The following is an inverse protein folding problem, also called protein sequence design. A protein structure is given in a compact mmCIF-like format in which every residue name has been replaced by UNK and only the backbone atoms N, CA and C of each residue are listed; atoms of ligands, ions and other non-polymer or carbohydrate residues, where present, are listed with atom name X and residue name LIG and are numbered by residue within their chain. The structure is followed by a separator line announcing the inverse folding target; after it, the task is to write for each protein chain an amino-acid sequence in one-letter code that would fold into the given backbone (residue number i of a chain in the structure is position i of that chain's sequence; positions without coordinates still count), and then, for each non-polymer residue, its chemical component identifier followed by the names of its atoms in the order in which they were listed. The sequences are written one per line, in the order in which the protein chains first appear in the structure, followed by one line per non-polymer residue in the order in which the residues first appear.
data_IF_455215745765
#
_entry.id   IF_455215745765
#
_cell.length_a   1.000
_cell.length_b   1.000
_cell.length_c   1.000
_cell.angle_alpha   90.00
_cell.angle_beta   90.00
_cell.angle_gamma   90.00
#
_symmetry.space_group_name_H-M   'P 1'
#
loop_
_entity.id
_entity.type
_entity.pdbx_description
1 polymer ?
#
# COMPACT_ATOMS: atom_id res chain seq x y z
N UNK A 1 10.03 3.66 0.97
CA UNK A 1 10.39 4.95 0.31
C UNK A 1 10.15 5.50 1.96
N UNK A 2 11.93 5.57 2.46
CA UNK A 2 12.00 6.70 3.65
C UNK A 2 12.84 8.26 3.10
N UNK A 3 11.41 9.15 2.60
CA UNK A 3 11.96 10.44 2.51
C UNK A 3 12.66 10.85 3.81
N UNK A 4 13.60 11.15 4.48
CA UNK A 4 14.33 11.63 4.69
C UNK A 4 13.75 13.38 4.75
N UNK A 5 12.63 13.98 4.76
CA UNK A 5 12.66 15.38 4.70
C UNK A 5 13.50 15.85 6.09
N UNK A 6 14.30 16.89 5.99
CA UNK A 6 15.33 17.43 6.70
C UNK A 6 14.66 18.27 7.99
N UNK A 7 14.06 17.42 9.05
CA UNK A 7 13.45 17.85 10.12
C UNK A 7 13.87 18.34 10.87
N UNK A 8 13.59 19.96 10.97
CA UNK A 8 14.10 20.74 12.08
C UNK A 8 14.06 20.41 13.22
N UNK A 9 14.23 21.06 14.44
CA UNK A 9 14.02 20.43 16.01
C UNK A 9 12.99 20.92 16.26
N UNK A 10 12.51 22.48 15.57
CA UNK A 10 11.28 22.98 15.79
C UNK A 10 10.31 22.12 15.61
N UNK A 11 9.95 21.56 14.54
CA UNK A 11 9.41 20.84 13.40
C UNK A 11 9.02 19.64 14.52
N UNK A 12 10.08 19.36 14.87
CA UNK A 12 9.42 17.94 16.18
C UNK A 12 8.88 18.21 17.14
N UNK A 13 9.06 19.67 18.05
CA UNK A 13 8.27 20.02 19.06
C UNK A 13 7.05 20.46 18.34
N UNK A 14 6.60 21.35 17.56
CA UNK A 14 5.39 21.23 16.81
C UNK A 14 4.79 19.65 17.22
N UNK A 15 5.62 18.92 15.88
CA UNK A 15 4.14 17.50 15.74
C UNK A 15 4.32 16.93 17.55
N UNK A 16 5.01 17.24 18.50
CA UNK A 16 4.95 16.47 20.14
C UNK A 16 3.41 17.49 20.75
N UNK A 17 3.42 19.03 20.08
CA UNK A 17 2.49 19.67 21.02
C UNK A 17 0.90 19.60 19.64
N UNK A 18 1.43 19.33 18.68
CA UNK A 18 0.53 18.77 17.57
C UNK A 18 -0.56 17.37 18.61
N UNK A 19 0.17 16.23 18.63
CA UNK A 19 0.08 14.91 18.87
C UNK A 19 -0.65 15.57 20.63
N UNK A 20 0.09 15.97 21.54
CA UNK A 20 -0.93 16.27 22.98
C UNK A 20 -1.65 17.22 22.76
N UNK A 21 -2.55 17.92 21.61
CA UNK A 21 -3.67 18.75 21.38
C UNK A 21 -4.40 18.19 20.87
N UNK A 22 -4.51 16.82 19.65
CA UNK A 22 -5.35 15.99 19.36
C UNK A 22 -5.61 15.01 20.04
N UNK A 23 -4.71 14.50 21.24
CA UNK A 23 -5.37 13.85 22.39
C UNK A 23 -5.79 14.76 23.53
N UNK A 24 -6.34 15.57 23.43
CA UNK A 24 -7.59 16.30 24.08
C UNK A 24 -8.55 16.72 23.79
N UNK A 25 -8.81 17.35 22.22
CA UNK A 25 -9.92 17.25 21.63
C UNK A 25 -11.02 16.07 21.65
N UNK A 26 -12.40 16.51 22.33
CA UNK A 26 -13.54 15.39 22.13
C UNK A 26 -14.39 16.43 20.54
N UNK A 27 -15.01 16.24 19.81
CA UNK A 27 -16.09 16.06 19.05
C UNK A 27 -15.49 15.85 17.34
N UNK A 28 -16.21 14.48 16.57
CA UNK A 28 -15.94 14.25 15.60
C UNK A 28 -16.82 14.25 14.65
N UNK A 29 -17.37 15.50 14.52
CA UNK A 29 -18.46 16.18 13.81
C UNK A 29 -18.33 16.91 12.63
N UNK A 30 -16.78 17.78 12.90
CA UNK A 30 -16.61 18.69 11.73
C UNK A 30 -15.70 18.57 10.85
N UNK A 31 -14.56 17.25 11.19
CA UNK A 31 -13.28 17.82 10.25
C UNK A 31 -13.43 16.94 9.31
N UNK A 32 -14.79 16.85 8.42
CA UNK A 32 -14.88 15.99 6.93
C UNK A 32 -14.62 17.27 6.03
N UNK A 33 -14.86 18.94 6.65
CA UNK A 33 -15.42 19.57 5.44
C UNK A 33 -13.86 20.85 4.90
N UNK A 34 -12.94 20.48 5.70
CA UNK A 34 -11.97 21.46 5.71
C UNK A 34 -10.27 21.00 5.35
N UNK A 35 -10.63 19.85 4.74
CA UNK A 35 -9.22 18.86 4.48
C UNK A 35 -8.77 19.71 2.98
N UNK A 36 -8.84 20.76 2.45
CA UNK A 36 -8.69 20.98 1.26
C UNK A 36 -7.20 22.43 1.60
N UNK A 37 -6.97 23.31 2.39
CA UNK A 37 -6.11 23.90 3.48
C UNK A 37 -4.99 23.03 3.96
N UNK A 38 -4.21 23.08 2.43
CA UNK A 38 -2.39 22.64 2.84
C UNK A 38 -2.04 24.05 3.78
N UNK A 39 -1.60 23.66 5.10
CA UNK A 39 -1.20 24.73 5.61
C UNK A 39 0.27 24.22 5.82
N UNK A 40 1.13 25.42 5.16
CA UNK A 40 2.42 25.38 4.71
C UNK A 40 3.48 24.90 5.48
N UNK A 41 2.62 25.09 7.24
CA UNK A 41 3.66 25.08 8.23
C UNK A 41 3.09 23.71 9.16
N UNK A 42 2.38 22.55 8.29
CA UNK A 42 2.33 21.17 8.63
C UNK A 42 3.79 20.57 8.47
N UNK A 43 3.93 19.61 9.44
CA UNK A 43 5.79 19.17 9.69
C UNK A 43 5.48 17.99 8.98
N UNK A 44 4.51 17.09 8.36
CA UNK A 44 4.26 16.20 8.16
C UNK A 44 2.66 16.21 6.76
N UNK A 45 3.03 15.23 5.68
CA UNK A 45 1.84 15.19 5.37
C UNK A 45 1.16 14.32 5.46
N UNK A 46 -0.68 15.12 5.31
CA UNK A 46 -1.45 14.31 5.62
C UNK A 46 -1.85 12.80 4.53
N UNK A 47 -2.63 11.78 5.37
CA UNK A 47 -2.65 10.38 4.20
C UNK A 47 -3.64 10.92 2.73
N UNK A 48 -4.67 11.85 3.06
CA UNK A 48 -4.74 12.50 1.70
C UNK A 48 -4.02 13.17 1.03
N UNK A 49 -3.22 14.13 1.22
CA UNK A 49 -2.00 14.41 0.63
C UNK A 49 -1.32 13.90 0.14
N UNK A 50 -0.84 12.48 0.49
CA UNK A 50 0.16 11.66 0.05
C UNK A 50 -0.58 10.90 -1.09
N UNK A 51 -2.19 10.42 -1.07
CA UNK A 51 -2.98 10.05 -1.99
C UNK A 51 -3.24 10.94 -3.32
N UNK A 52 -3.15 12.49 -2.98
CA UNK A 52 -2.95 13.40 -4.11
C UNK A 52 -1.44 13.64 -4.98
N UNK A 53 -0.85 13.20 -3.78
CA UNK A 53 0.96 13.63 -4.40
C UNK A 53 1.67 12.60 -4.97
N UNK A 54 1.31 11.18 -4.51
CA UNK A 54 1.74 9.99 -4.96
C UNK A 54 1.39 9.63 -6.49
N UNK A 55 1.48 8.78 -7.50
CA UNK A 55 1.20 8.84 -8.91
C UNK A 55 -0.06 7.37 -8.51
N UNK A 56 -1.36 7.31 -9.01
CA UNK A 56 -1.96 6.42 -8.83
C UNK A 56 -1.45 4.75 -9.17
N UNK A 57 -0.85 5.01 -9.73
CA UNK A 57 -0.20 3.49 -10.57
C UNK A 57 0.61 2.83 -9.17
N UNK A 58 1.39 3.58 -9.06
CA UNK A 58 2.12 3.24 -7.46
C UNK A 58 1.54 2.80 -6.23
N UNK A 59 1.90 1.67 -6.03
CA UNK A 59 0.97 0.91 -5.31
C UNK A 59 1.49 1.49 -3.27
N UNK A 60 0.87 1.54 -2.21
CA UNK A 60 1.12 1.37 -1.18
C UNK A 60 1.32 0.55 0.29
N UNK A 61 2.24 0.31 0.89
CA UNK A 61 2.31 -0.37 1.78
C UNK A 61 2.22 0.60 3.09
N UNK A 62 0.96 0.65 3.94
CA UNK A 62 0.43 1.64 4.91
C UNK A 62 0.82 0.67 6.24
N UNK A 63 1.87 0.98 7.02
CA UNK A 63 2.21 0.48 8.31
C UNK A 63 1.06 1.35 9.12
N UNK A 64 0.82 0.78 9.85
CA UNK A 64 -0.43 1.01 11.03
C UNK A 64 0.61 1.12 12.19
N UNK A 65 0.73 2.27 12.93
CA UNK A 65 1.53 2.52 14.05
C UNK A 65 0.58 2.48 15.39
N UNK A 66 0.39 1.09 16.00
CA UNK A 66 0.18 1.04 17.33
C UNK A 66 0.79 0.73 18.53
N UNK A 67 1.02 1.52 19.49
CA UNK A 67 1.33 1.14 21.16
C UNK A 67 1.44 -0.54 21.25
N UNK A 68 2.80 -0.80 21.77
CA UNK A 68 3.02 -1.80 21.98
C UNK A 68 3.66 -2.21 23.18
N UNK A 69 3.17 -2.99 24.19
CA UNK A 69 3.37 -3.11 25.26
C UNK A 69 4.83 -4.58 25.42
N UNK A 70 5.79 -4.03 26.13
CA UNK A 70 6.99 -4.60 26.51
C UNK A 70 6.73 -5.64 27.41
N UNK A 71 7.86 -6.92 27.66
CA UNK A 71 8.14 -7.94 28.22
C UNK A 71 8.40 -7.11 29.57
N UNK A 72 8.71 -6.37 30.08
CA UNK A 72 9.42 -5.80 31.19
C UNK A 72 8.01 -5.19 31.79
N UNK A 73 6.85 -4.58 31.13
CA UNK A 73 5.45 -3.91 31.31
C UNK A 73 5.71 -2.71 30.79
N UNK A 74 6.81 -2.11 30.14
CA UNK A 74 7.16 -0.87 29.86
C UNK A 74 6.20 -0.65 28.26
N UNK A 75 5.37 0.53 28.05
CA UNK A 75 4.79 0.99 26.74
C UNK A 75 5.17 1.45 26.40
N UNK A 76 5.57 1.55 24.71
CA UNK A 76 5.94 2.01 23.44
C UNK A 76 6.24 3.38 23.50
N UNK A 77 6.93 4.70 23.79
CA UNK A 77 6.84 6.02 23.84
C UNK A 77 6.34 6.45 25.32
N UNK A 78 6.64 5.97 26.08
CA UNK A 78 6.01 6.21 27.22
C UNK A 78 4.63 6.80 27.57
N UNK A 79 3.86 6.30 26.63
CA UNK A 79 2.16 6.11 26.38
C UNK A 79 1.70 5.57 27.19
N UNK A 80 1.09 6.58 28.10
CA UNK A 80 0.04 6.06 29.54
C UNK A 80 -1.36 5.77 29.03
N UNK A 81 -1.36 6.00 28.04
CA UNK A 81 -3.11 6.12 27.29
C UNK A 81 -3.97 5.47 26.56
N UNK A 82 -4.94 5.23 26.72
CA UNK A 82 -5.84 3.96 25.96
C UNK A 82 -6.70 5.13 24.74
N UNK A 83 -5.81 4.62 24.02
CA UNK A 83 -7.02 5.25 22.60
C UNK A 83 -8.05 4.10 22.55
N UNK A 84 -8.86 4.68 21.92
CA UNK A 84 -10.09 3.79 21.76
C UNK A 84 -9.86 3.05 19.85
N UNK A 85 -9.40 2.19 19.96
CA UNK A 85 -8.46 1.07 18.90
C UNK A 85 -9.77 1.10 17.66
N UNK A 86 -11.02 1.08 17.67
CA UNK A 86 -11.89 1.74 16.59
C UNK A 86 -11.66 2.96 16.29
N UNK A 87 -11.82 3.86 17.01
CA UNK A 87 -12.06 5.22 16.08
C UNK A 87 -10.74 5.08 15.11
N UNK A 88 -9.51 5.03 16.24
CA UNK A 88 -7.88 5.31 15.08
C UNK A 88 -8.18 4.16 13.76
N UNK A 89 -8.77 3.10 13.59
CA UNK A 89 -8.93 2.31 12.49
C UNK A 89 -9.87 3.23 11.57
N UNK A 90 -10.82 3.43 12.19
CA UNK A 90 -12.00 4.36 11.65
C UNK A 90 -12.08 5.44 10.48
N UNK A 91 -10.81 5.94 11.49
CA UNK A 91 -10.80 7.31 10.27
C UNK A 91 -9.24 6.93 9.25
N UNK A 92 -8.74 5.73 9.84
CA UNK A 92 -7.61 5.47 8.98
C UNK A 92 -8.31 5.02 7.47
N UNK A 93 -9.18 4.03 8.05
CA UNK A 93 -9.79 2.81 6.84
C UNK A 93 -11.15 3.64 6.04
N UNK A 94 -11.23 4.93 6.69
CA UNK A 94 -12.71 6.01 6.22
C UNK A 94 -11.61 6.53 4.82
N UNK A 95 -10.37 6.98 5.35
CA UNK A 95 -9.59 8.05 4.34
C UNK A 95 -9.20 6.97 3.65
N UNK A 96 -8.34 5.96 3.75
CA UNK A 96 -7.95 4.99 2.47
C UNK A 96 -8.98 4.32 1.91
N UNK A 97 -10.45 4.23 2.07
CA UNK A 97 -11.12 3.75 1.18
C UNK A 97 -12.13 5.03 0.04
N UNK A 98 -11.74 5.81 0.63
CA UNK A 98 -12.63 7.16 0.35
C UNK A 98 -11.40 7.55 -0.63
N UNK A 99 -10.05 7.67 -0.57
CA UNK A 99 -9.10 8.65 -1.13
C UNK A 99 -8.30 7.45 -2.21
N UNK A 100 -8.17 6.30 -1.81
CA UNK A 100 -7.40 5.35 -2.33
C UNK A 100 -7.20 5.06 -3.80
N UNK A 101 -8.90 4.86 -4.25
CA UNK A 101 -9.18 5.02 -5.56
C UNK A 101 -8.87 3.52 -6.44
N UNK A 102 -8.01 3.28 -7.60
CA UNK A 102 -7.68 1.86 -8.08
C UNK A 102 -6.30 1.36 -7.39
N UNK A 103 -5.82 2.64 -6.74
CA UNK A 103 -4.18 1.95 -6.40
C UNK A 103 -4.22 0.60 -5.29
N UNK A 104 -3.35 0.17 -5.61
CA UNK A 104 -2.88 -1.34 -5.25
C UNK A 104 -2.43 -1.05 -3.74
N UNK A 105 -2.87 -1.34 -2.59
CA UNK A 105 -2.55 -1.22 -1.07
C UNK A 105 -2.65 -2.32 -0.32
N UNK A 106 -1.46 -2.42 0.47
CA UNK A 106 -1.64 -3.50 1.74
C UNK A 106 -1.15 -2.56 2.74
N UNK A 107 -1.66 -3.14 4.01
CA UNK A 107 -1.70 -2.69 5.38
C UNK A 107 -0.86 -3.75 5.88
N UNK A 108 0.11 -2.94 7.14
CA UNK A 108 0.75 -4.13 7.67
C UNK A 108 1.13 -3.21 9.23
N UNK A 109 1.06 -3.75 10.33
CA UNK A 109 0.76 -3.70 11.89
C UNK A 109 1.89 -4.73 12.59
N UNK A 110 2.73 -4.59 13.46
CA UNK A 110 3.10 -5.18 14.89
C UNK A 110 2.00 -5.85 16.08
N UNK A 111 1.00 -4.81 15.98
CA UNK A 111 -0.05 -5.10 16.78
C UNK A 111 -1.18 -6.15 16.33
N UNK A 112 -1.51 -7.62 16.81
CA UNK A 112 -2.10 -8.36 16.62
C UNK A 112 -3.60 -8.08 16.43
N UNK A 113 -4.10 -7.71 17.54
CA UNK A 113 -5.40 -6.97 17.48
C UNK A 113 -5.72 -5.85 16.40
N UNK A 114 -5.09 -4.92 16.25
CA UNK A 114 -5.08 -4.14 14.69
C UNK A 114 -5.21 -5.01 13.86
N UNK A 115 -4.30 -5.98 13.23
CA UNK A 115 -4.76 -7.07 12.25
C UNK A 115 -5.90 -7.77 12.11
N UNK A 116 -6.07 -8.13 13.17
CA UNK A 116 -7.79 -8.99 13.26
C UNK A 116 -8.65 -7.99 13.16
N UNK A 117 -8.49 -6.51 13.65
CA UNK A 117 -9.82 -5.29 13.42
C UNK A 117 -9.90 -5.06 11.97
N UNK A 118 -8.55 -4.66 11.32
CA UNK A 118 -8.48 -4.50 9.89
C UNK A 118 -8.99 -5.38 9.18
N UNK A 119 -8.97 -6.81 9.53
CA UNK A 119 -9.24 -7.83 8.64
C UNK A 119 -11.24 -8.28 8.75
N UNK A 120 -11.48 -7.50 9.38
CA UNK A 120 -13.11 -7.49 10.21
C UNK A 120 -13.82 -6.72 9.46
N UNK A 121 -12.96 -5.12 9.88
CA UNK A 121 -14.03 -3.87 9.25
C UNK A 121 -13.63 -3.76 8.10
N UNK A 122 -13.09 -4.20 6.98
CA UNK A 122 -13.15 -4.13 5.47
C UNK A 122 -12.27 -5.58 4.69
N UNK A 123 -13.33 -5.59 3.38
CA UNK A 123 -12.21 -6.97 2.70
C UNK A 123 -11.59 -6.32 1.21
N UNK A 124 -11.41 -5.33 0.95
CA UNK A 124 -10.93 -4.63 0.07
C UNK A 124 -9.28 -4.44 -0.19
N UNK A 125 -8.92 -4.29 0.88
CA UNK A 125 -6.93 -4.20 1.32
C UNK A 125 -6.85 -5.29 2.55
N UNK A 126 -5.55 -6.41 2.26
CA UNK A 126 -4.94 -7.03 2.74
C UNK A 126 -4.40 -6.51 3.60
N UNK A 127 -3.76 -6.49 4.78
CA UNK A 127 -2.52 -7.10 6.06
C UNK A 127 -1.78 -7.82 5.93
N UNK A 128 -0.57 -7.57 6.27
CA UNK A 128 0.65 -8.32 6.87
C UNK A 128 0.95 -8.18 8.00
N UNK A 129 1.22 -9.26 8.77
CA UNK A 129 1.49 -9.10 10.15
C UNK A 129 2.83 -8.50 10.47
N UNK A 130 3.77 -7.70 10.86
CA UNK A 130 5.02 -7.34 11.27
C UNK A 130 5.47 -8.36 12.25
N UNK A 131 6.69 -8.81 12.41
CA UNK A 131 6.93 -9.53 13.04
C UNK A 131 8.61 -9.32 13.24
N UNK A 132 9.03 -9.10 14.29
CA UNK A 132 10.60 -9.16 15.12
C UNK A 132 11.17 -11.03 15.10
N UNK A 133 10.42 -11.28 15.36
CA UNK A 133 10.35 -12.63 16.13
C UNK A 133 11.57 -12.88 17.16
N UNK A 134 12.33 -13.52 17.37
CA UNK A 134 13.64 -13.29 17.95
C UNK A 134 14.60 -12.60 17.94
N UNK A 135 14.84 -11.58 18.39
CA UNK A 135 15.98 -10.64 18.14
C UNK A 135 16.22 -10.04 19.37
N UNK A 136 17.71 -9.96 19.43
CA UNK A 136 18.65 -9.40 20.28
C UNK A 136 18.77 -8.00 20.35
N UNK A 137 18.03 -7.33 19.05
CA UNK A 137 18.26 -5.94 18.70
C UNK A 137 16.65 -5.13 19.04
N UNK A 138 15.89 -5.83 19.54
CA UNK A 138 14.60 -5.06 19.65
C UNK A 138 13.79 -5.60 20.94
N UNK A 139 13.46 -5.11 22.05
CA UNK A 139 12.93 -5.59 23.17
C UNK A 139 12.26 -6.48 23.14
N UNK A 140 11.79 -7.15 23.94
CA UNK A 140 10.74 -8.48 23.35
C UNK A 140 9.31 -7.92 23.88
N UNK A 141 8.22 -8.39 22.67
CA UNK A 141 6.53 -7.59 22.96
C UNK A 141 5.97 -8.61 23.78
N UNK A 142 5.00 -8.03 24.88
CA UNK A 142 4.21 -8.62 25.72
C UNK A 142 3.52 -9.30 25.54
N UNK A 143 2.75 -9.18 24.09
CA UNK A 143 1.50 -10.18 23.59
C UNK A 143 2.88 -11.61 23.08
N UNK A 144 2.02 -12.66 23.36
CA UNK A 144 2.52 -13.82 22.94
C UNK A 144 2.67 -14.30 21.33
N UNK A 145 1.19 -13.29 20.92
CA UNK A 145 1.28 -13.86 19.01
C UNK A 145 2.54 -12.89 18.67
N UNK A 146 3.54 -11.85 19.24
CA UNK A 146 4.29 -11.40 18.52
C UNK A 146 6.06 -11.87 19.18
N UNK A 147 6.03 -13.33 19.63
CA UNK A 147 7.41 -13.73 20.55
C UNK A 147 8.36 -14.54 19.40
N UNK A 148 7.81 -14.54 18.69
CA UNK A 148 8.46 -15.28 17.38
C UNK A 148 7.88 -15.50 16.26
N UNK A 149 8.84 -16.06 14.80
CA UNK A 149 8.33 -16.02 13.76
C UNK A 149 6.89 -17.01 13.40
N UNK A 150 7.38 -18.22 14.41
CA UNK A 150 6.52 -19.46 13.76
C UNK A 150 5.03 -18.90 14.56
N UNK A 151 4.76 -18.43 15.51
CA UNK A 151 3.84 -17.64 16.30
C UNK A 151 3.23 -16.62 15.56
N UNK A 152 4.00 -15.83 14.50
CA UNK A 152 3.52 -15.38 14.02
C UNK A 152 2.99 -15.69 12.50
N UNK A 153 3.82 -16.97 12.01
CA UNK A 153 2.78 -17.48 10.90
C UNK A 153 1.30 -18.34 11.49
N UNK A 154 1.53 -18.82 12.39
CA UNK A 154 0.42 -19.60 13.17
C UNK A 154 -1.19 -18.83 13.41
N UNK A 155 -0.42 -17.23 13.85
CA UNK A 155 -1.52 -16.03 13.68
C UNK A 155 -2.21 -15.95 12.86
N UNK A 156 -1.19 -15.48 12.22
CA UNK A 156 -1.70 -14.97 10.35
C UNK A 156 -2.86 -16.11 9.71
N UNK A 157 -2.51 -16.91 9.57
CA UNK A 157 -3.40 -18.09 9.34
C UNK A 157 -4.68 -18.33 10.39
N UNK A 158 -4.30 -18.46 10.95
CA UNK A 158 -5.50 -18.56 12.25
C UNK A 158 -6.75 -17.22 11.93
N UNK A 159 -6.14 -15.76 12.11
CA UNK A 159 -7.11 -14.54 11.39
C UNK A 159 -7.20 -14.45 10.38
N UNK A 160 -7.07 -15.40 9.36
CA UNK A 160 -6.77 -15.27 7.82
C UNK A 160 -6.24 -14.05 7.39
N UNK A 161 -5.60 -13.53 7.57
CA UNK A 161 -4.56 -12.27 7.29
C UNK A 161 -3.57 -12.98 5.89
N UNK A 162 -3.09 -11.89 5.47
CA UNK A 162 -2.82 -12.03 4.04
C UNK A 162 -1.20 -13.09 4.05
N UNK A 163 -0.58 -12.26 5.13
CA UNK A 163 1.07 -13.18 5.50
C UNK A 163 1.52 -12.65 6.70
N UNK A 164 2.87 -12.65 6.62
CA UNK A 164 3.59 -11.94 7.29
C UNK A 164 4.69 -11.20 6.63
N UNK A 165 5.16 -9.90 7.39
CA UNK A 165 6.32 -9.13 7.36
C UNK A 165 7.34 -9.56 8.45
N UNK A 166 8.85 -10.00 7.85
CA UNK A 166 9.43 -10.68 9.16
C UNK A 166 10.54 -9.89 9.05
N UNK A 167 11.31 -10.01 9.93
CA UNK A 167 12.32 -9.01 9.88
C UNK A 167 13.56 -9.94 9.91
N UNK A 168 14.50 -9.64 8.53
CA UNK A 168 15.64 -10.22 8.04
C UNK A 168 16.57 -11.17 8.63
N UNK A 169 16.81 -10.46 9.43
CA UNK A 169 17.82 -11.27 10.36
C UNK A 169 17.31 -12.31 10.83
N UNK A 170 16.21 -12.65 11.57
CA UNK A 170 15.82 -13.90 12.13
C UNK A 170 15.68 -14.68 10.60
N UNK A 171 14.74 -14.28 9.37
CA UNK A 171 14.75 -14.78 8.39
C UNK A 171 16.22 -15.68 7.53
N UNK A 172 17.26 -14.75 7.67
CA UNK A 172 18.61 -15.44 7.02
C UNK A 172 18.99 -16.55 8.57
N UNK A 173 18.50 -16.56 9.71
CA UNK A 173 19.02 -17.46 10.08
C UNK A 173 17.80 -18.87 10.28
N UNK A 174 16.88 -18.44 9.37
CA UNK A 174 15.52 -19.80 9.74
C UNK A 174 14.99 -19.60 8.10
N UNK A 175 15.69 -19.77 6.81
CA UNK A 175 15.15 -19.51 5.65
C UNK A 175 14.03 -20.64 5.28
N UNK A 176 14.20 -21.47 6.44
CA UNK A 176 12.85 -22.56 6.57
C UNK A 176 11.54 -21.82 6.66
N UNK A 177 11.44 -20.73 7.28
CA UNK A 177 10.31 -20.29 7.59
C UNK A 177 9.33 -19.80 6.29
N UNK A 178 10.44 -19.34 5.48
CA UNK A 178 10.11 -19.05 4.26
C UNK A 178 8.80 -20.00 3.74
N UNK A 179 9.27 -21.09 3.72
CA UNK A 179 8.47 -22.35 3.36
C UNK A 179 7.43 -23.00 3.67
N UNK A 180 7.40 -22.68 5.22
CA UNK A 180 6.78 -22.95 6.08
C UNK A 180 5.19 -22.11 5.71
N UNK A 181 5.73 -21.01 5.97
CA UNK A 181 4.52 -19.76 6.14
C UNK A 181 3.65 -20.13 4.54
N UNK A 182 4.70 -20.15 3.31
CA UNK A 182 4.08 -20.49 2.03
C UNK A 182 3.13 -21.53 1.81
N UNK A 183 3.59 -22.74 2.83
CA UNK A 183 2.98 -24.42 2.87
C UNK A 183 1.70 -24.54 3.61
N UNK A 184 1.43 -22.81 4.31
CA UNK A 184 0.48 -22.33 4.98
C UNK A 184 -0.60 -21.40 4.07
N UNK A 185 -0.31 -20.92 2.94
CA UNK A 185 -1.13 -20.12 1.85
C UNK A 185 -0.99 -19.01 2.28
N UNK A 186 0.83 -18.53 3.02
CA UNK A 186 0.79 -17.18 3.46
C UNK A 186 1.44 -16.67 2.25
N UNK A 187 1.72 -15.36 2.51
CA UNK A 187 3.05 -14.65 1.60
C UNK A 187 4.12 -13.98 3.09
N UNK A 188 5.26 -14.22 2.43
CA UNK A 188 6.23 -13.62 3.45
C UNK A 188 6.62 -12.85 2.85
N UNK A 189 6.59 -11.22 3.42
CA UNK A 189 7.88 -9.98 2.99
C UNK A 189 9.01 -10.13 3.86
N UNK A 190 10.09 -9.50 3.65
CA UNK A 190 11.11 -9.17 4.32
C UNK A 190 11.21 -7.67 5.02
N UNK A 191 11.44 -7.49 5.74
CA UNK A 191 12.42 -5.94 6.22
C UNK A 191 13.18 -5.75 7.19
N UNK A 192 14.11 -4.70 7.16
CA UNK A 192 15.43 -4.54 8.29
C UNK A 192 16.62 -4.18 7.63
N UNK A 193 17.61 -3.59 8.10
CA UNK A 193 18.94 -3.38 7.49
C UNK A 193 19.10 -4.23 6.53
N UNK A 194 19.41 -5.10 6.90
CA UNK A 194 20.22 -6.82 5.78
C UNK A 194 19.40 -5.93 4.76
N UNK A 195 18.16 -6.13 4.22
CA UNK A 195 18.03 -5.80 2.85
C UNK A 195 18.57 -5.02 2.49
N UNK A 196 19.39 -3.74 2.63
CA UNK A 196 19.52 -3.13 1.75
C UNK A 196 21.36 -3.75 1.18
N UNK A 197 21.71 -5.32 1.60
CA UNK A 197 22.66 -5.41 1.45
C UNK A 197 21.99 -6.45 -0.23
N UNK A 198 23.05 -6.22 -1.45
CA UNK A 198 22.48 -6.85 -2.35
C UNK A 198 22.52 -8.37 -2.73
N UNK A 199 23.65 -8.54 -1.77
CA UNK A 199 23.56 -10.47 -2.04
C UNK A 199 22.24 -10.96 -0.85
N UNK A 200 21.84 -10.53 0.23
CA UNK A 200 21.00 -11.04 0.70
C UNK A 200 19.70 -10.70 0.34
N UNK A 201 19.35 -9.71 -0.86
CA UNK A 201 18.27 -9.88 -1.80
C UNK A 201 18.47 -10.52 -2.59
N UNK A 202 19.32 -11.18 -3.36
CA UNK A 202 19.32 -12.19 -3.93
C UNK A 202 19.30 -13.75 -3.48
N UNK A 203 19.72 -13.53 -2.01
CA UNK A 203 19.45 -15.22 -1.11
C UNK A 203 18.30 -15.44 -0.80
N UNK A 204 17.52 -14.18 -0.58
CA UNK A 204 15.83 -14.27 -0.16
C UNK A 204 14.76 -14.70 -1.50
N UNK A 205 15.54 -13.68 -2.78
CA UNK A 205 14.73 -14.36 -4.02
C UNK A 205 15.07 -15.63 -4.69
N UNK A 206 16.25 -15.95 -4.50
CA UNK A 206 16.53 -17.62 -4.31
C UNK A 206 15.92 -18.59 -3.71
N UNK A 207 15.21 -18.05 -2.42
CA UNK A 207 14.09 -19.10 -1.55
C UNK A 207 12.84 -18.41 -1.46
N UNK A 208 12.26 -17.65 -2.44
CA UNK A 208 11.24 -17.68 -3.51
C UNK A 208 10.36 -16.43 -2.20
N UNK A 209 10.84 -15.99 -1.63
CA UNK A 209 10.40 -14.65 -0.88
C UNK A 209 9.40 -13.66 -1.89
N UNK A 210 8.54 -13.29 -1.33
CA UNK A 210 7.03 -12.41 -2.08
C UNK A 210 7.56 -11.13 -2.35
N UNK A 211 8.22 -10.58 -0.80
CA UNK A 211 8.16 -9.06 -1.19
C UNK A 211 9.79 -8.63 -0.38
N UNK A 212 10.31 -7.63 -0.46
CA UNK A 212 11.19 -7.18 0.16
C UNK A 212 10.80 -5.30 0.18
N UNK A 213 11.17 -5.54 1.46
CA UNK A 213 10.93 -3.93 2.12
C UNK A 213 12.48 -3.24 2.31
N UNK A 214 13.28 -2.50 1.41
CA UNK A 214 14.55 -1.27 1.46
C UNK A 214 14.53 -0.32 1.02
N UNK A 215 15.78 0.49 1.47
CA UNK A 215 15.27 2.33 1.37
C UNK A 215 16.53 1.69 -0.22
N UNK A 216 17.39 1.55 -0.42
CA UNK A 216 17.63 1.75 -1.28
C UNK A 216 17.09 1.42 -2.93
N UNK A 217 15.67 2.10 -3.52
CA UNK A 217 15.80 1.51 -4.48
C UNK A 217 16.50 2.18 -5.75
N UNK A 218 17.25 3.14 -5.91
CA UNK A 218 18.24 4.03 -6.85
C UNK A 218 19.47 3.01 -7.30
N UNK A 219 19.53 2.14 -6.48
CA UNK A 219 20.93 1.14 -7.22
C UNK A 219 20.95 1.12 -8.58
N UNK A 220 21.58 1.25 -9.83
CA UNK A 220 21.07 1.13 -10.67
C UNK A 220 21.40 0.02 -11.03
N UNK A 221 20.94 -1.57 -11.09
CA UNK A 221 21.65 -2.55 -11.73
C UNK A 221 19.91 -3.47 -11.66
N UNK A 222 19.64 -3.99 -13.29
CA UNK A 222 19.12 -4.72 -13.66
C UNK A 222 17.24 -4.29 -12.58
N UNK A 223 16.38 -3.85 -13.86
CA UNK A 223 14.94 -3.48 -13.89
C UNK A 223 14.36 -4.94 -13.18
N UNK A 224 14.10 -4.83 -11.61
CA UNK A 224 13.27 -5.84 -11.04
C UNK A 224 11.95 -5.52 -11.14
N UNK A 225 11.16 -6.46 -11.57
CA UNK A 225 9.43 -6.06 -11.57
C UNK A 225 8.91 -6.01 -10.17
N UNK A 226 8.37 -4.75 -9.64
CA UNK A 226 7.78 -4.26 -8.59
C UNK A 226 6.42 -5.78 -8.05
N UNK A 227 6.17 -6.46 -7.17
CA UNK A 227 5.43 -7.21 -6.89
C UNK A 227 3.89 -7.28 -7.45
N UNK A 228 3.90 -5.72 -7.39
CA UNK A 228 2.45 -5.40 -8.02
C UNK A 228 2.60 -5.48 -9.40
N UNK A 229 3.50 -5.38 -10.32
CA UNK A 229 3.84 -5.51 -11.53
C UNK A 229 3.76 -7.43 -12.30
N UNK A 230 4.04 -7.92 -11.19
CA UNK A 230 4.14 -9.39 -11.31
C UNK A 230 2.92 -9.55 -11.54
N UNK A 231 1.85 -9.23 -10.40
CA UNK A 231 -0.08 -10.00 -10.58
C UNK A 231 -0.09 -9.53 -11.38
N UNK A 232 -0.01 -8.14 -11.91
CA UNK A 232 -0.84 -8.16 -13.19
C UNK A 232 -0.34 -8.22 -14.68
N UNK A 233 0.44 -8.56 -14.95
CA UNK A 233 1.48 -9.52 -16.20
C UNK A 233 0.50 -11.00 -15.92
N UNK A 234 0.66 -11.75 -14.67
CA UNK A 234 -0.39 -12.75 -14.46
C UNK A 234 -1.52 -12.85 -14.54
N UNK A 235 -2.12 -11.90 -14.49
CA UNK A 235 -3.17 -11.30 -14.40
C UNK A 235 -4.04 -11.68 -15.76
N UNK A 236 -2.71 -10.49 -16.57
CA UNK A 236 -3.26 -10.66 -18.27
C UNK A 236 -2.83 -12.27 -18.84
N UNK A 237 -2.03 -12.86 -18.13
CA UNK A 237 -1.61 -14.19 -19.08
C UNK A 237 -2.90 -15.19 -18.47
N UNK A 238 -3.21 -15.33 -17.57
CA UNK A 238 -4.45 -16.08 -17.30
C UNK A 238 -5.63 -15.29 -17.96
N UNK A 239 -6.03 -14.41 -18.34
CA UNK A 239 -6.82 -13.65 -19.81
C UNK A 239 -6.34 -13.77 -20.60
N UNK A 240 -5.31 -13.95 -21.52
CA UNK A 240 -5.09 -14.33 -22.66
C UNK A 240 -4.11 -15.54 -22.38
N UNK A 241 -5.01 -16.87 -22.77
CA UNK A 241 -4.58 -18.44 -23.32
C UNK A 241 -3.22 -18.21 -24.24
N UNK A 242 -2.39 -19.52 -24.07
CA UNK A 242 -1.39 -19.48 -25.40
C UNK A 242 -2.57 -19.25 -26.70
N UNK A 243 -3.09 -20.08 -26.68
CA UNK A 243 -4.23 -20.33 -28.10
C UNK A 243 -4.32 -19.31 -28.87
N UNK A 244 -4.54 -18.03 -28.03
CA UNK A 244 -4.81 -16.74 -28.41
C UNK A 244 -4.05 -15.88 -29.10
N UNK A 245 -2.72 -16.36 -28.19
CA UNK A 245 -1.39 -15.70 -28.70
C UNK A 245 -0.91 -16.40 -30.17
N UNK A 246 -1.38 -18.07 -30.08
CA UNK A 246 -0.90 -18.67 -30.98
C UNK A 246 -1.61 -18.54 -32.40
N UNK A 247 -3.10 -17.89 -32.36
CA UNK A 247 -4.07 -17.99 -33.65
C UNK A 247 -3.74 -16.11 -34.07
N UNK A 248 -3.09 -15.74 -33.83
CA UNK A 248 -2.46 -14.30 -34.76
C UNK A 248 -2.07 -14.49 -35.99
N UNK A 249 -2.24 -15.41 -36.97
CA UNK A 249 -1.96 -15.62 -38.49
C UNK A 249 -3.12 -14.79 -39.01
N UNK A 250 -2.81 -13.26 -39.33
CA UNK A 250 -3.45 -12.73 -40.10
C UNK A 250 -3.78 -12.87 -41.22
N UNK A 251 -5.53 -13.23 -40.82
CA UNK A 251 -5.86 -13.41 -42.42
C UNK A 251 -6.22 -12.41 -43.37
N UNK A 252 -5.43 -11.91 -44.12
CA UNK A 252 -6.65 -11.06 -45.28
C UNK A 252 -7.44 -11.49 -45.90
N UNK A 253 -8.58 -11.20 -45.30
CA UNK A 253 -9.73 -11.40 -46.40
C UNK A 253 -10.25 -9.75 -46.50
N UNK A 254 -10.00 -9.53 -47.41
CA UNK A 254 -10.72 -8.33 -48.50
C UNK A 254 -11.62 -8.54 -48.58
N UNK A 255 -13.25 -7.54 -47.64
CA UNK A 255 -14.23 -7.54 -48.43
C UNK A 255 -14.68 -6.88 -49.48
N UNK A 256 -15.31 -7.31 -50.17
CA UNK A 256 -15.28 -6.88 -51.87
C UNK A 256 -16.98 -6.07 -51.41
N UNK A 257 -16.78 -4.79 -51.36
CA UNK A 257 -17.87 -3.38 -51.31
C UNK A 257 -18.44 -4.01 -52.84
N UNK A 258 -19.83 -4.70 -52.64
CA UNK A 258 -20.78 -4.59 -53.56
C UNK A 258 -22.32 -4.62 -52.71
N UNK A 259 -22.98 -3.56 -53.69
CA UNK A 259 -24.89 -3.41 -53.75
C UNK A 259 -25.22 -3.45 -52.93
N UNK A 260 -25.99 -2.47 -52.18
CA UNK A 260 -27.43 -1.91 -51.86
C UNK A 260 -27.38 -0.45 -52.25
N UNK A 261 -28.66 0.52 -53.23
CA UNK A 261 -28.37 1.92 -53.68
C UNK A 261 -28.60 2.45 -52.57
N UNK A 262 -28.06 3.93 -52.64
CA UNK A 262 -28.42 4.94 -51.96
C UNK A 262 -29.68 5.33 -52.68
N UNK A 263 -30.66 6.14 -52.10
CA UNK A 263 -31.21 6.60 -52.82
C UNK A 263 -30.82 8.55 -52.97
N UNK A 264 -30.83 9.10 -54.17
CA UNK A 264 -30.48 10.18 -53.44
C UNK A 264 -31.98 11.32 -53.93
N UNK A 265 -31.68 12.31 -53.27
CA UNK A 265 -32.38 13.67 -53.63
C UNK A 265 -32.24 14.41 -52.78
N UNK A 266 -31.92 16.45 -52.56
CA UNK A 266 -31.36 16.86 -53.45
C UNK A 266 -30.80 18.20 -53.08
N UNK A 267 -29.63 18.27 -54.00
CA UNK A 267 -29.49 20.24 -53.16
C UNK A 267 -29.89 20.98 -53.83
N UNK A 268 -29.72 22.29 -52.73
CA UNK A 268 -29.95 23.14 -53.57
C UNK A 268 -29.14 24.41 -52.69
N UNK A 269 -28.08 24.85 -53.96
CA UNK A 269 -27.19 26.01 -53.71
C UNK A 269 -27.48 27.71 -53.08
N UNK A 270 -26.44 28.18 -52.58
CA UNK A 270 -26.29 29.50 -52.54
C UNK A 270 -26.70 30.65 -51.80
N UNK A 271 -26.42 31.50 -51.08
CA UNK A 271 -25.24 32.53 -51.43
C UNK A 271 -25.30 33.30 -50.29
N UNK A 272 -23.49 34.38 -50.21
CA UNK A 272 -23.98 35.60 -50.23
C UNK A 272 -24.41 35.94 -47.94
N UNK A 273 -23.90 36.21 -47.23
CA UNK A 273 -22.95 38.24 -47.75
C UNK A 273 -22.90 38.55 -45.83
N UNK A 274 -21.90 39.09 -45.14
CA UNK A 274 -22.18 39.82 -44.61
C UNK A 274 -22.60 40.43 -43.13
N UNK A 275 -22.24 40.46 -42.44
CA UNK A 275 -20.75 41.41 -41.46
C UNK A 275 -20.99 41.71 -40.19
N UNK A 276 -20.18 42.56 -39.55
CA UNK A 276 -19.83 43.03 -38.06
C UNK A 276 -20.74 42.80 -36.98
N UNK A 277 -19.67 42.82 -35.92
CA UNK A 277 -19.81 43.40 -35.03
C UNK A 277 -20.65 42.98 -33.19
N UNK A 278 -19.40 43.06 -32.43
CA UNK A 278 -19.22 44.14 -31.49
C UNK A 278 -20.02 44.06 -29.86
N UNK A 279 -19.46 44.00 -29.12
CA UNK A 279 -19.49 45.15 -27.80
C UNK A 279 -21.18 44.23 -26.64
N UNK A 280 -20.52 43.86 -25.43
CA UNK A 280 -21.01 44.38 -24.18
C UNK A 280 -22.44 43.64 -23.72
N UNK A 281 -22.80 42.71 -23.01
CA UNK A 281 -22.75 43.09 -21.57
C UNK A 281 -22.68 42.54 -20.79
#
# INVERSE_FOLDING_TARGET
MSFVIDIKVDDLFIAQLAHVTAMKGSDHKDLLEDEDEVDEHQPFPSLPQIFQAVPEHVGFNIELKWISQMKDGSWDGNLSTYFEMNSFLDIILGCVLQKGGKRRIIFSCFDPDICTMVRHKQNKYPILFLTQGISVKYPELMDIRCQSTQIAISFAQSENILGISAHTEELLKHLDYIREAQSKGLVVFSWGDDNNDHDTRRNLRARGIDGLIYDSICEAEAEQPNIFQVEEQHSLQEVITEETLKSSSCSCYSIPCSLVPCAASQAHVGSAESDSGLSSS
#
